data_IF_734650235030
#
_entry.id   IF_734650235030
#
_cell.length_a   1.000
_cell.length_b   1.000
_cell.length_c   1.000
_cell.angle_alpha   90.00
_cell.angle_beta   90.00
_cell.angle_gamma   90.00
#
_symmetry.space_group_name_H-M   'P 1'
#
loop_
_entity.id
_entity.type
_entity.pdbx_description
1 polymer ?
#
# COMPACT_ATOMS: atom_id res chain seq x y z
N UNK A 1 6.09 -17.58 16.06
CA UNK A 1 6.27 -16.46 14.70
C UNK A 1 6.24 -15.43 14.56
N UNK A 2 6.11 -14.76 14.16
CA UNK A 2 5.48 -13.20 14.19
C UNK A 2 4.45 -13.12 15.16
N UNK A 3 3.90 -12.22 15.79
CA UNK A 3 2.59 -12.25 16.10
C UNK A 3 1.59 -12.03 15.38
N UNK A 4 -0.22 -11.96 15.35
CA UNK A 4 -1.00 -11.96 14.46
C UNK A 4 -1.03 -10.03 14.66
N UNK A 5 -0.87 -9.24 15.67
CA UNK A 5 -0.95 -8.59 16.32
C UNK A 5 -0.11 -7.47 15.42
N UNK A 6 1.49 -7.98 15.68
CA UNK A 6 2.27 -7.35 14.81
C UNK A 6 2.57 -7.38 13.51
N UNK A 7 1.47 -8.51 12.66
CA UNK A 7 1.49 -7.97 11.08
C UNK A 7 0.42 -7.41 11.03
N UNK A 8 -0.32 -7.21 11.80
CA UNK A 8 -1.58 -6.59 11.62
C UNK A 8 -1.63 -4.91 11.24
N UNK A 9 -0.20 -4.52 12.59
CA UNK A 9 0.04 -3.40 12.81
C UNK A 9 1.36 -2.77 11.75
N UNK A 10 2.10 -3.86 11.47
CA UNK A 10 3.26 -3.65 10.67
C UNK A 10 3.43 -2.86 9.48
N UNK A 11 2.15 -2.21 9.03
CA UNK A 11 1.86 -1.51 7.95
C UNK A 11 1.31 -0.54 8.28
N UNK A 12 1.21 0.31 9.37
CA UNK A 12 -0.05 1.25 9.69
C UNK A 12 0.54 2.24 9.59
N UNK A 13 1.84 2.74 9.79
CA UNK A 13 2.98 3.89 9.77
C UNK A 13 2.64 4.38 8.07
N UNK A 14 3.12 3.18 7.40
CA UNK A 14 3.22 3.61 5.93
C UNK A 14 1.40 3.65 5.92
N UNK A 15 0.67 2.91 5.88
CA UNK A 15 -0.41 3.17 5.62
C UNK A 15 -0.88 4.72 5.52
N UNK A 16 -0.70 5.30 7.13
CA UNK A 16 -1.48 6.07 7.77
C UNK A 16 -1.03 7.75 6.46
N UNK A 17 -0.11 7.41 6.37
CA UNK A 17 0.89 8.39 5.42
C UNK A 17 -0.39 8.57 3.90
N UNK A 18 0.04 7.53 3.39
CA UNK A 18 -1.08 7.10 2.05
C UNK A 18 -2.59 7.84 2.56
N UNK A 19 -3.09 7.71 3.87
CA UNK A 19 -4.68 8.03 3.92
C UNK A 19 -4.57 9.39 4.16
N UNK A 20 -3.37 9.99 4.86
CA UNK A 20 -3.31 11.62 4.46
C UNK A 20 -3.02 12.58 3.66
N UNK A 21 -2.51 11.10 2.40
CA UNK A 21 -2.32 11.71 1.02
C UNK A 21 -3.74 11.66 0.50
N UNK A 22 -4.27 10.65 0.23
CA UNK A 22 -5.72 10.67 -0.34
C UNK A 22 -6.42 11.87 0.36
N UNK A 23 -6.62 12.26 1.43
CA UNK A 23 -7.07 13.10 1.54
C UNK A 23 -6.89 14.70 1.23
N UNK A 24 -5.65 14.77 0.64
CA UNK A 24 -4.65 16.13 0.73
C UNK A 24 -4.95 15.75 -1.15
N UNK A 25 -5.82 14.87 -2.00
CA UNK A 25 -5.78 14.54 -3.27
C UNK A 25 -7.38 14.73 -3.24
N UNK A 26 -8.52 14.65 -2.86
CA UNK A 26 -9.50 14.65 -2.34
C UNK A 26 -9.74 16.11 -2.43
N UNK A 27 -9.46 16.42 -1.50
CA UNK A 27 -9.77 18.04 -1.17
C UNK A 27 -9.38 18.70 -2.44
N UNK A 28 -7.87 18.89 -3.19
CA UNK A 28 -7.17 19.28 -4.38
C UNK A 28 -8.76 18.79 -5.84
N UNK A 29 -9.05 17.37 -5.47
CA UNK A 29 -10.41 17.26 -6.82
C UNK A 29 -11.29 17.93 -6.30
N UNK A 30 -11.66 17.80 -5.09
CA UNK A 30 -13.48 18.80 -4.80
C UNK A 30 -12.95 20.34 -5.10
N UNK A 31 -11.92 21.07 -4.39
CA UNK A 31 -11.66 22.16 -5.11
C UNK A 31 -11.79 22.81 -6.22
N UNK A 32 -11.09 21.86 -7.39
CA UNK A 32 -10.66 21.78 -8.65
C UNK A 32 -12.30 21.64 -9.21
N UNK A 33 -13.31 20.28 -8.96
CA UNK A 33 -14.47 20.09 -9.12
C UNK A 33 -15.37 21.56 -9.25
N UNK A 34 -15.38 22.08 -8.18
CA UNK A 34 -15.90 23.41 -7.54
C UNK A 34 -16.07 24.79 -8.87
N UNK A 35 -14.65 24.40 -9.61
CA UNK A 35 -14.20 25.62 -10.30
C UNK A 35 -15.26 25.45 -11.78
N UNK A 36 -16.03 24.02 -11.91
CA UNK A 36 -16.71 23.77 -12.90
C UNK A 36 -17.97 24.96 -12.96
N UNK A 37 -18.45 25.17 -11.71
CA UNK A 37 -19.37 26.45 -11.59
C UNK A 37 -18.97 28.03 -12.50
N UNK A 38 -18.14 28.34 -12.28
CA UNK A 38 -17.40 29.20 -13.00
C UNK A 38 -17.12 29.61 -14.09
N UNK A 39 -17.59 28.90 -15.02
CA UNK A 39 -17.26 28.58 -16.64
C UNK A 39 -18.02 29.54 -17.16
N UNK A 40 -18.54 30.50 -17.89
CA UNK A 40 -19.18 31.12 -18.63
C UNK A 40 -20.13 30.42 -19.81
N UNK A 41 -19.08 29.75 -20.18
CA UNK A 41 -20.08 28.67 -21.34
C UNK A 41 -18.93 27.23 -21.35
N UNK A 42 -20.18 26.80 -20.29
CA UNK A 42 -19.43 25.34 -19.83
C UNK A 42 -19.58 24.25 -21.02
N UNK A 43 -19.99 24.51 -21.88
CA UNK A 43 -19.54 23.45 -23.38
C UNK A 43 -18.23 23.64 -24.18
N UNK A 44 -18.21 25.30 -24.29
CA UNK A 44 -17.30 25.63 -24.87
C UNK A 44 -15.72 25.77 -24.42
N UNK A 45 -15.87 26.11 -22.73
CA UNK A 45 -14.79 26.13 -21.91
C UNK A 45 -14.35 24.64 -21.58
N UNK A 46 -15.35 24.01 -21.00
CA UNK A 46 -14.88 22.30 -20.41
C UNK A 46 -13.55 21.46 -21.22
N UNK A 47 -13.32 21.83 -21.94
CA UNK A 47 -12.51 21.07 -22.71
C UNK A 47 -11.02 21.47 -22.43
N UNK A 48 -10.69 22.98 -22.85
CA UNK A 48 -9.36 23.28 -22.71
C UNK A 48 -9.42 23.67 -21.15
N UNK A 49 -10.21 23.99 -19.95
CA UNK A 49 -10.24 23.93 -18.49
C UNK A 49 -10.45 22.10 -18.38
N UNK A 50 -10.19 21.37 -18.49
CA UNK A 50 -10.00 19.72 -18.40
C UNK A 50 -8.69 19.51 -18.57
N UNK A 51 -8.13 20.26 -19.69
CA UNK A 51 -7.16 19.69 -20.10
C UNK A 51 -6.11 21.00 -19.11
N UNK A 52 -6.18 21.74 -19.13
CA UNK A 52 -5.79 22.76 -17.94
C UNK A 52 -5.38 21.64 -16.15
N UNK A 53 -6.77 21.43 -15.96
CA UNK A 53 -6.63 21.04 -14.84
C UNK A 53 -6.07 19.99 -14.81
N UNK A 54 -6.32 18.94 -15.01
CA UNK A 54 -6.02 17.61 -15.81
C UNK A 54 -4.16 17.57 -15.56
N UNK A 55 -3.41 18.50 -16.40
CA UNK A 55 -1.91 18.76 -16.15
C UNK A 55 -1.92 19.14 -15.09
N UNK A 56 -1.89 20.62 -14.36
CA UNK A 56 -2.01 20.78 -12.89
C UNK A 56 -1.94 19.54 -11.56
N UNK A 57 -3.32 19.00 -12.18
CA UNK A 57 -2.77 17.95 -11.09
C UNK A 57 -2.11 16.48 -11.27
N UNK A 58 -1.74 15.93 -12.16
CA UNK A 58 -0.79 15.66 -12.92
C UNK A 58 0.66 15.90 -11.85
N UNK A 59 0.96 17.24 -12.21
CA UNK A 59 2.61 17.94 -11.52
C UNK A 59 2.51 17.40 -10.10
N UNK A 60 1.03 18.43 -9.52
CA UNK A 60 0.54 17.77 -7.96
C UNK A 60 0.63 16.80 -7.23
N UNK A 61 0.03 15.60 -7.95
CA UNK A 61 0.33 14.25 -8.00
C UNK A 61 1.56 14.03 -7.99
N UNK A 62 2.86 14.54 -8.84
CA UNK A 62 3.71 13.62 -9.07
C UNK A 62 4.72 14.36 -8.10
N UNK A 63 4.16 15.48 -6.86
CA UNK A 63 4.93 16.42 -5.90
C UNK A 63 4.26 15.61 -4.90
N UNK A 64 3.22 15.04 -4.98
CA UNK A 64 2.72 14.39 -3.36
C UNK A 64 2.93 13.10 -2.96
N UNK A 65 3.04 12.22 -4.30
CA UNK A 65 3.41 11.20 -4.33
C UNK A 65 5.05 10.89 -4.30
N UNK A 66 5.87 11.95 -4.68
CA UNK A 66 7.09 11.59 -4.35
C UNK A 66 7.98 12.14 -2.69
N UNK A 67 6.74 12.78 -2.14
CA UNK A 67 6.94 13.59 -0.47
C UNK A 67 7.05 11.84 0.00
N UNK A 68 5.29 11.29 0.04
CA UNK A 68 4.99 9.94 0.64
C UNK A 68 6.25 8.78 0.38
N UNK A 69 6.37 8.68 -0.88
CA UNK A 69 7.57 7.38 -1.65
C UNK A 69 8.67 7.67 -0.78
N UNK A 70 9.50 9.16 -0.36
CA UNK A 70 10.30 9.36 0.59
C UNK A 70 10.54 8.98 1.88
N UNK A 71 9.27 9.69 2.46
CA UNK A 71 8.93 8.81 3.98
C UNK A 71 8.53 7.23 4.28
N UNK A 72 7.97 7.24 3.53
CA UNK A 72 7.52 5.42 3.09
C UNK A 72 8.96 4.72 3.36
N UNK A 73 10.32 5.11 2.93
CA UNK A 73 11.19 4.63 2.43
C UNK A 73 11.86 3.90 4.23
N UNK A 74 11.78 4.81 4.83
CA UNK A 74 12.62 5.11 6.28
C UNK A 74 11.56 4.09 7.31
N UNK A 75 10.45 4.24 7.46
CA UNK A 75 9.31 3.22 8.04
C UNK A 75 9.07 1.86 7.43
N UNK A 76 9.23 1.62 6.03
CA UNK A 76 9.68 0.54 5.43
C UNK A 76 10.74 -0.14 6.14
N UNK A 77 11.79 0.20 5.85
CA UNK A 77 13.24 -0.28 7.09
C UNK A 77 12.97 -0.62 8.12
N UNK A 78 12.19 0.60 9.24
CA UNK A 78 12.02 0.36 10.61
C UNK A 78 10.93 -0.93 10.45
N UNK A 79 9.83 -1.17 9.91
CA UNK A 79 8.98 -2.47 9.97
C UNK A 79 9.70 -3.47 9.51
N UNK A 80 10.36 -3.57 8.18
CA UNK A 80 11.35 -5.24 8.04
C UNK A 80 12.20 -4.98 9.65
N UNK A 81 12.58 -4.33 9.97
CA UNK A 81 14.37 -4.61 10.98
C UNK A 81 13.05 -4.81 12.20
N UNK A 82 12.34 -4.40 12.26
CA UNK A 82 11.19 -4.57 13.70
C UNK A 82 10.98 -5.80 13.64
N UNK A 83 10.39 -6.42 12.75
CA UNK A 83 10.69 -7.90 12.43
C UNK A 83 11.24 -9.02 12.37
N UNK A 84 12.40 -8.56 12.03
CA UNK A 84 13.63 -9.20 11.68
C UNK A 84 13.89 -9.80 13.62
N UNK A 85 13.85 -8.40 14.15
CA UNK A 85 14.29 -8.58 15.73
C UNK A 85 13.39 -9.42 16.10
N UNK A 86 12.02 -8.89 16.20
CA UNK A 86 10.81 -10.03 17.00
C UNK A 86 11.30 -11.18 16.73
N UNK A 87 11.95 -11.67 15.41
CA UNK A 87 12.39 -12.87 14.69
C UNK A 87 13.25 -13.66 15.51
N UNK A 88 14.09 -12.88 15.32
CA UNK A 88 16.05 -13.25 16.11
C UNK A 88 15.12 -13.72 17.72
N UNK A 89 14.93 -12.67 18.33
CA UNK A 89 14.07 -13.34 19.75
C UNK A 89 13.45 -14.50 19.87
N UNK A 90 12.62 -14.93 18.85
CA UNK A 90 11.27 -15.70 19.17
C UNK A 90 12.62 -17.04 18.84
N UNK A 91 13.26 -16.83 17.73
CA UNK A 91 13.82 -18.09 17.63
C UNK A 91 15.24 -18.47 18.98
N UNK A 92 16.03 -17.05 19.68
CA UNK A 92 16.67 -17.45 20.16
C UNK A 92 15.91 -17.99 21.65
N UNK A 93 15.11 -17.74 22.07
CA UNK A 93 14.20 -18.03 22.81
C UNK A 93 14.09 -19.64 23.24
N UNK A 94 13.63 -19.70 21.79
CA UNK A 94 13.28 -20.96 21.44
C UNK A 94 14.78 -22.11 21.41
N UNK A 95 15.63 -21.82 21.43
CA UNK A 95 16.92 -22.23 21.41
C UNK A 95 17.92 -22.48 22.88
N UNK A 96 17.23 -21.19 23.56
CA UNK A 96 18.31 -21.50 24.89
C UNK A 96 17.86 -23.12 25.70
N UNK A 97 17.10 -23.85 25.03
CA UNK A 97 16.61 -25.32 25.70
C UNK A 97 16.96 -25.90 24.84
N UNK A 98 18.24 -25.43 23.99
CA UNK A 98 19.18 -26.77 23.01
C UNK A 98 20.04 -26.38 23.29
N UNK A 99 21.28 -28.04 22.73
CA UNK A 99 22.79 -27.26 22.81
C UNK A 99 23.41 -26.65 21.80
N UNK A 100 22.42 -25.76 21.16
CA UNK A 100 23.20 -24.53 19.74
C UNK A 100 23.52 -23.70 20.54
N UNK A 101 24.73 -23.72 20.36
CA UNK A 101 25.20 -22.20 20.86
C UNK A 101 25.17 -21.14 19.58
N UNK A 102 24.46 -19.96 19.89
CA UNK A 102 24.53 -19.46 18.62
C UNK A 102 24.03 -17.92 19.60
N UNK A 103 24.70 -16.78 19.44
CA UNK A 103 24.27 -15.39 19.55
C UNK A 103 23.24 -14.68 18.94
N UNK A 104 22.16 -13.87 19.64
CA UNK A 104 21.60 -12.85 18.94
C UNK A 104 22.10 -11.99 17.99
N UNK A 105 23.53 -11.48 17.93
CA UNK A 105 24.52 -10.96 16.82
C UNK A 105 24.84 -11.32 15.79
N UNK A 106 25.17 -13.02 16.24
CA UNK A 106 25.16 -13.76 14.70
C UNK A 106 24.17 -13.88 14.18
N UNK A 107 23.13 -14.49 14.56
CA UNK A 107 21.82 -14.80 13.79
C UNK A 107 21.36 -13.30 13.04
N UNK A 108 21.70 -11.65 13.48
CA UNK A 108 21.06 -10.59 12.63
C UNK A 108 22.20 -10.54 11.63
N UNK A 109 23.76 -11.08 12.06
CA UNK A 109 24.54 -10.55 10.99
C UNK A 109 24.72 -11.37 10.13
N UNK A 110 24.02 -12.92 10.13
CA UNK A 110 24.62 -13.27 9.04
C UNK A 110 23.22 -13.23 7.83
N UNK A 111 22.27 -12.61 8.14
CA UNK A 111 21.17 -12.18 7.65
C UNK A 111 20.91 -10.88 7.05
N UNK A 112 21.72 -10.25 6.90
CA UNK A 112 21.56 -8.94 6.54
C UNK A 112 21.40 -8.48 5.03
N UNK A 113 21.75 -9.56 4.31
CA UNK A 113 21.68 -9.59 2.96
C UNK A 113 19.87 -10.12 2.62
N UNK A 114 19.58 -10.71 3.32
CA UNK A 114 17.65 -11.11 3.20
C UNK A 114 17.13 -9.59 4.30
N UNK A 115 17.73 -8.85 4.85
CA UNK A 115 17.28 -7.97 5.51
C UNK A 115 17.09 -6.72 4.61
N UNK A 116 18.17 -6.84 3.81
CA UNK A 116 18.35 -5.74 2.66
C UNK A 116 17.79 -5.54 1.66
N UNK A 117 17.68 -6.70 1.27
CA UNK A 117 16.73 -7.39 -0.51
C UNK A 117 15.33 -7.45 0.56
N UNK A 118 14.69 -7.60 1.49
CA UNK A 118 13.32 -7.74 1.92
C UNK A 118 13.10 -6.08 1.64
N UNK A 119 14.02 -5.34 2.54
CA UNK A 119 13.72 -3.67 2.58
C UNK A 119 13.71 -3.62 1.05
N UNK A 120 14.54 -3.68 0.00
CA UNK A 120 14.78 -3.06 -1.80
C UNK A 120 13.32 -3.67 -2.33
N UNK A 121 13.22 -5.15 -1.78
CA UNK A 121 11.63 -5.48 -2.39
C UNK A 121 10.65 -4.79 -2.27
N UNK A 122 10.38 -4.86 -0.80
CA UNK A 122 9.34 -3.92 -0.30
C UNK A 122 9.11 -2.54 -0.73
N UNK A 123 10.40 -1.51 -0.38
CA UNK A 123 9.98 -0.20 -1.14
C UNK A 123 9.94 -0.30 -3.26
N UNK A 124 10.52 -1.66 -3.58
CA UNK A 124 10.48 -1.74 -5.29
C UNK A 124 8.45 -1.86 -5.19
N UNK A 125 7.88 -2.57 -4.20
CA UNK A 125 6.34 -2.27 -4.52
C UNK A 125 5.88 -1.17 -4.30
N UNK A 126 6.15 -0.54 -2.99
CA UNK A 126 5.30 0.80 -3.20
C UNK A 126 5.13 1.98 -3.92
N UNK A 127 6.93 1.65 -4.39
CA UNK A 127 7.03 2.68 -5.53
C UNK A 127 5.97 1.85 -6.78
N UNK A 128 6.42 0.83 -6.87
CA UNK A 128 4.77 0.42 -8.14
C UNK A 128 3.34 1.39 -7.77
N UNK A 129 2.96 0.75 -5.99
CA UNK A 129 1.85 0.96 -5.88
C UNK A 129 1.23 3.13 -6.25
N UNK A 130 2.88 3.87 -5.86
CA UNK A 130 2.95 5.07 -6.08
C UNK A 130 2.67 5.35 -7.53
N UNK A 131 3.03 4.54 -8.20
CA UNK A 131 3.02 4.74 -9.68
C UNK A 131 1.28 4.33 -10.20
N UNK A 132 0.98 3.72 -9.86
CA UNK A 132 -0.35 2.71 -9.72
C UNK A 132 -1.60 3.96 -9.60
N UNK A 133 -1.31 3.82 -8.28
CA UNK A 133 -2.54 4.80 -7.75
C UNK A 133 -2.45 6.49 -8.22
N UNK A 134 -1.16 6.98 -8.76
CA UNK A 134 -1.23 8.03 -9.32
C UNK A 134 -2.01 8.21 -10.53
N UNK A 135 -1.89 6.80 -11.66
CA UNK A 135 -2.82 6.88 -12.83
C UNK A 135 -4.13 7.13 -12.30
N UNK A 136 -4.41 6.16 -11.51
CA UNK A 136 -5.49 5.62 -11.13
C UNK A 136 -6.39 7.16 -10.54
N UNK A 137 -5.95 7.77 -9.72
CA UNK A 137 -6.18 8.78 -9.10
C UNK A 137 -6.81 10.16 -10.28
N UNK A 138 -5.55 10.42 -11.08
CA UNK A 138 -5.90 11.00 -12.59
C UNK A 138 -6.93 10.35 -13.50
N UNK A 139 -7.34 9.46 -13.61
CA UNK A 139 -8.61 8.46 -13.91
C UNK A 139 -9.92 9.08 -13.77
N UNK A 140 -9.60 9.10 -12.09
CA UNK A 140 -10.78 9.69 -11.67
C UNK A 140 -11.03 10.50 -10.85
N UNK A 141 -10.05 11.39 -11.06
CA UNK A 141 -10.05 13.26 -11.56
C UNK A 141 -11.39 13.03 -12.77
N UNK A 142 -10.93 13.17 -13.76
CA UNK A 142 -11.36 13.34 -14.96
C UNK A 142 -12.51 12.77 -15.33
N UNK A 143 -12.65 11.32 -15.08
CA UNK A 143 -14.21 10.78 -14.40
C UNK A 143 -14.95 11.82 -13.76
N UNK A 144 -14.48 12.10 -12.85
CA UNK A 144 -15.44 13.38 -11.67
C UNK A 144 -16.00 14.49 -12.70
N UNK A 145 -14.70 15.09 -13.08
CA UNK A 145 -14.96 16.52 -14.30
C UNK A 145 -15.91 15.62 -14.77
N UNK A 146 -15.65 15.10 -15.67
CA UNK A 146 -16.92 14.44 -17.35
C UNK A 146 -18.24 13.94 -16.21
N UNK A 147 -18.33 13.08 -15.18
CA UNK A 147 -19.65 12.43 -14.91
C UNK A 147 -20.73 14.26 -14.46
N UNK A 148 -19.81 14.96 -13.55
CA UNK A 148 -19.85 16.40 -13.20
C UNK A 148 -20.69 17.11 -14.62
N UNK A 149 -19.66 17.54 -15.52
CA UNK A 149 -20.20 18.06 -16.70
C UNK A 149 -21.32 17.53 -17.20
N UNK A 150 -21.19 16.43 -17.73
CA UNK A 150 -22.33 15.61 -18.22
C UNK A 150 -23.72 15.65 -17.84
N UNK A 151 -24.00 15.89 -15.99
CA UNK A 151 -25.25 16.29 -15.60
C UNK A 151 -25.76 17.78 -15.38
N UNK A 152 -24.80 18.38 -15.68
CA UNK A 152 -25.27 19.96 -16.39
C UNK A 152 -25.12 20.48 -17.53
N UNK A 153 -24.41 19.69 -18.80
CA UNK A 153 -25.13 19.51 -20.19
C UNK A 153 -26.57 19.03 -19.94
N UNK A 154 -27.00 17.86 -19.30
CA UNK A 154 -28.09 17.40 -19.44
C UNK A 154 -29.55 18.53 -18.66
N UNK A 155 -29.19 19.51 -18.37
CA UNK A 155 -29.83 20.35 -17.68
C UNK A 155 -29.92 20.33 -15.89
N UNK A 156 -29.23 19.41 -15.12
CA UNK A 156 -29.38 19.59 -13.95
C UNK A 156 -28.39 21.22 -12.96
N UNK A 157 -28.94 21.50 -12.39
CA UNK A 157 -28.46 22.96 -11.49
C UNK A 157 -26.99 22.28 -11.41
N UNK A 158 -26.19 23.70 -11.80
CA UNK A 158 -24.45 22.92 -11.95
C UNK A 158 -24.11 22.76 -10.25
N UNK A 159 -24.32 23.61 -9.21
CA UNK A 159 -24.07 23.44 -8.07
C UNK A 159 -24.56 21.96 -7.61
N UNK A 160 -25.78 21.25 -7.69
CA UNK A 160 -25.74 19.81 -7.50
C UNK A 160 -25.23 19.13 -8.22
N UNK A 161 -24.99 19.07 -9.21
CA UNK A 161 -24.31 18.17 -10.28
C UNK A 161 -22.57 17.76 -9.48
N UNK A 162 -22.10 18.82 -9.33
CA UNK A 162 -20.80 19.18 -8.79
C UNK A 162 -21.15 18.43 -7.37
N UNK A 163 -21.58 19.07 -6.27
CA UNK A 163 -21.90 18.20 -5.40
C UNK A 163 -22.03 17.11 -5.32
N UNK A 164 -22.66 16.53 -6.30
CA UNK A 164 -22.76 14.50 -6.10
C UNK A 164 -21.65 14.39 -6.54
N UNK A 165 -21.06 14.59 -7.91
CA UNK A 165 -19.94 14.34 -8.02
C UNK A 165 -18.49 14.03 -6.85
N UNK A 166 -18.60 15.31 -6.42
CA UNK A 166 -17.57 15.50 -5.45
C UNK A 166 -18.16 14.40 -4.04
N UNK A 167 -19.46 14.27 -3.64
CA UNK A 167 -19.95 13.17 -2.84
C UNK A 167 -19.49 11.59 -3.20
N UNK A 168 -20.07 11.36 -4.72
CA UNK A 168 -19.14 10.02 -5.24
C UNK A 168 -17.54 10.01 -4.92
N UNK A 169 -16.91 10.94 -5.32
CA UNK A 169 -15.64 10.74 -5.45
C UNK A 169 -15.29 10.50 -3.90
N UNK A 170 -15.48 11.37 -2.59
CA UNK A 170 -15.39 11.25 -1.47
C UNK A 170 -15.75 9.91 -0.41
N UNK A 171 -17.04 9.24 -0.85
CA UNK A 171 -17.32 8.11 -0.76
C UNK A 171 -16.89 7.19 -1.22
N UNK A 172 -16.56 7.35 -2.32
CA UNK A 172 -15.19 5.60 -2.87
C UNK A 172 -13.47 6.11 -2.62
N UNK A 173 -13.19 7.41 -2.37
CA UNK A 173 -11.80 7.70 -1.85
C UNK A 173 -11.30 6.89 -3.21
N UNK A 174 -9.60 6.78 -2.71
CA UNK A 174 -8.95 6.51 -4.05
C UNK A 174 -8.57 5.73 -4.59
N UNK A 175 -9.97 4.71 -5.22
CA UNK A 175 -9.23 3.55 -5.59
C UNK A 175 -8.16 3.15 -6.63
N UNK A 176 -7.51 1.88 -6.04
CA UNK A 176 -6.50 1.11 -6.94
C UNK A 176 -6.48 0.31 -7.64
N UNK A 177 -6.20 -0.35 -8.63
CA UNK A 177 -6.10 -1.42 -9.50
C UNK A 177 -5.04 -2.57 -8.75
N UNK A 178 -5.20 -3.60 -8.08
CA UNK A 178 -4.36 -4.73 -7.57
C UNK A 178 -3.31 -5.25 -8.78
N UNK A 179 -2.88 -6.32 -8.16
CA UNK A 179 -2.74 -7.39 -9.27
C UNK A 179 -3.28 -8.45 -9.53
N UNK A 180 -4.48 -8.35 -9.33
CA UNK A 180 -5.42 -9.40 -9.53
C UNK A 180 -7.23 -8.76 -10.08
N UNK A 181 -7.19 -7.99 -10.72
CA UNK A 181 -8.39 -7.88 -11.01
C UNK A 181 -8.97 -7.18 -10.46
N UNK A 182 -9.18 -6.47 -8.89
CA UNK A 182 -9.50 -6.27 -8.03
C UNK A 182 -9.43 -5.07 -7.72
N UNK A 183 -10.11 -4.00 -7.36
CA UNK A 183 -9.99 -2.56 -7.25
C UNK A 183 -9.83 -2.59 -5.44
N UNK A 184 -9.27 -1.71 -4.86
CA UNK A 184 -8.96 -1.75 -3.60
C UNK A 184 -8.56 -0.51 -3.02
N UNK A 185 -9.13 0.22 -1.88
CA UNK A 185 -8.56 1.53 -1.27
C UNK A 185 -7.00 1.35 -1.48
N UNK A 186 -6.60 2.78 -1.68
CA UNK A 186 -4.94 3.13 -1.59
C UNK A 186 -4.20 2.49 -0.40
N UNK A 187 -4.57 3.38 1.04
CA UNK A 187 -4.09 2.96 1.96
C UNK A 187 -4.26 1.48 2.44
N UNK A 188 -5.02 0.37 1.93
CA UNK A 188 -5.26 -0.75 2.64
C UNK A 188 -4.31 -1.59 1.47
N UNK A 189 -4.13 -1.62 0.32
CA UNK A 189 -2.77 -2.20 -0.88
C UNK A 189 -1.33 -1.29 -0.13
N UNK A 190 -1.07 -0.35 0.43
CA UNK A 190 0.01 -0.08 0.53
C UNK A 190 0.29 -1.14 2.09
N UNK A 191 -0.86 -0.99 2.94
CA UNK A 191 -0.96 -1.96 4.17
C UNK A 191 -0.37 -3.27 4.03
N UNK A 192 -0.96 -3.94 3.01
CA UNK A 192 -1.16 -5.15 2.47
C UNK A 192 0.42 -5.80 1.69
N UNK A 193 0.73 -4.27 1.65
CA UNK A 193 2.52 -4.56 0.63
C UNK A 193 3.42 -4.89 1.64
N UNK A 194 2.91 -3.56 3.03
CA UNK A 194 4.15 -3.89 3.78
C UNK A 194 4.04 -4.93 4.34
N UNK A 195 2.95 -5.66 5.10
CA UNK A 195 2.68 -6.90 5.84
C UNK A 195 3.42 -7.56 5.43
N UNK A 196 2.84 -8.29 3.45
CA UNK A 196 3.42 -9.27 3.29
C UNK A 196 5.57 -9.00 3.35
N UNK A 197 5.44 -7.96 3.08
CA UNK A 197 7.36 -8.04 2.78
C UNK A 197 7.77 -7.91 4.51
N UNK A 198 7.27 -7.57 5.50
CA UNK A 198 7.21 -7.96 6.88
C UNK A 198 7.80 -9.71 6.66
N UNK A 199 6.33 -10.23 6.25
CA UNK A 199 6.75 -11.72 6.65
C UNK A 199 7.57 -12.10 6.09
N UNK A 200 7.73 -11.93 4.48
CA UNK A 200 8.21 -12.82 3.68
C UNK A 200 9.91 -12.65 4.22
N UNK A 201 10.23 -11.35 4.42
CA UNK A 201 11.45 -10.97 5.07
C UNK A 201 11.27 -12.08 6.47
N UNK A 202 10.99 -12.26 7.05
CA UNK A 202 10.75 -12.94 8.29
C UNK A 202 10.82 -14.50 8.10
N UNK A 203 10.17 -14.73 7.05
CA UNK A 203 10.57 -15.93 6.75
C UNK A 203 11.66 -16.42 6.27
N UNK A 204 12.32 -16.04 5.08
CA UNK A 204 13.60 -16.06 4.50
C UNK A 204 14.86 -16.17 5.73
N UNK A 205 14.53 -15.00 6.91
CA UNK A 205 15.22 -15.06 7.92
C UNK A 205 15.12 -16.61 8.79
N UNK A 206 13.97 -16.83 9.06
CA UNK A 206 14.12 -18.25 9.49
C UNK A 206 14.15 -19.20 9.02
N UNK A 207 13.95 -19.54 7.67
CA UNK A 207 14.44 -20.68 6.66
C UNK A 207 16.46 -20.50 6.94
N UNK A 208 16.61 -19.30 6.90
CA UNK A 208 18.40 -19.17 6.57
C UNK A 208 19.01 -19.80 7.76
N UNK A 209 18.50 -19.77 8.83
CA UNK A 209 18.85 -19.87 10.68
C UNK A 209 18.53 -21.54 10.50
N UNK A 210 17.32 -21.73 10.09
CA UNK A 210 17.32 -23.15 10.02
C UNK A 210 18.37 -24.19 9.30
N UNK A 211 18.95 -23.46 8.34
CA UNK A 211 19.70 -24.37 6.97
C UNK A 211 21.66 -24.72 8.45
N UNK A 212 21.54 -23.22 8.51
CA UNK A 212 22.86 -23.01 9.12
C UNK A 212 22.78 -23.46 10.65
N UNK A 213 22.03 -23.90 11.28
CA UNK A 213 21.62 -24.49 12.40
C UNK A 213 21.52 -26.21 12.24
N UNK A 214 21.47 -26.70 11.10
CA UNK A 214 21.08 -27.82 10.67
C UNK A 214 19.60 -28.43 11.03
N UNK A 215 18.72 -27.48 10.85
CA UNK A 215 17.51 -27.95 11.36
C UNK A 215 16.61 -28.42 10.54
N UNK A 216 16.68 -29.86 10.54
CA UNK A 216 15.78 -30.14 9.49
C UNK A 216 14.15 -30.63 9.44
N UNK A 217 13.88 -30.34 10.61
CA UNK A 217 12.19 -30.57 11.04
C UNK A 217 11.71 -29.07 11.42
N UNK A 218 10.51 -28.49 11.06
CA UNK A 218 9.96 -27.49 11.82
C UNK A 218 8.81 -27.61 11.52
N UNK A 219 8.18 -27.15 13.11
CA UNK A 219 6.72 -27.14 13.44
C UNK A 219 6.44 -26.59 12.82
N UNK A 220 5.05 -26.32 12.11
CA UNK A 220 4.25 -25.40 11.37
C UNK A 220 2.60 -25.31 12.27
N UNK A 221 2.25 -24.14 12.62
CA UNK A 221 0.69 -24.56 13.29
C UNK A 221 -0.17 -23.98 12.28
N UNK A 222 -1.09 -23.88 11.90
CA UNK A 222 -2.51 -23.63 11.34
C UNK A 222 -3.02 -22.88 12.10
N UNK A 223 -3.15 -21.86 11.72
CA UNK A 223 -4.12 -20.85 11.94
C UNK A 223 -5.71 -21.21 11.63
N UNK A 224 -6.93 -20.38 12.21
CA UNK A 224 -7.86 -21.02 11.18
C UNK A 224 -7.88 -19.81 10.17
N UNK A 225 -8.11 -19.99 8.85
CA UNK A 225 -8.06 -19.55 7.70
C UNK A 225 -6.56 -19.63 6.67
N UNK A 226 -5.94 -20.40 6.95
CA UNK A 226 -4.74 -21.70 6.29
C UNK A 226 -6.02 -22.92 5.51
N UNK A 227 -5.68 -22.41 4.56
CA UNK A 227 -6.42 -23.49 2.96
C UNK A 227 -6.17 -24.81 3.61
N UNK A 228 -7.28 -25.82 4.24
CA UNK A 228 -7.11 -27.09 3.86
C UNK A 228 -6.73 -27.24 2.57
N UNK A 229 -5.92 -27.70 1.87
CA UNK A 229 -5.36 -28.93 1.29
C UNK A 229 -4.47 -29.72 1.47
N UNK A 230 -4.46 -30.86 1.74
CA UNK A 230 -4.18 -32.38 1.35
C UNK A 230 -5.35 -32.87 0.22
N UNK A 231 -5.05 -32.95 -0.74
CA UNK A 231 -5.53 -33.55 -1.73
C UNK A 231 -3.99 -34.41 -2.12
N UNK A 232 -3.70 -35.81 -0.91
CA UNK A 232 -5.03 -36.45 -1.37
C UNK A 232 -4.28 -37.96 -2.02
N UNK A 233 -3.35 -38.55 -1.48
CA UNK A 233 -2.76 -39.97 -1.60
C UNK A 233 -1.48 -40.00 -2.75
N UNK A 234 -0.57 -40.73 -1.90
CA UNK A 234 0.44 -41.37 -2.53
C UNK A 234 -0.45 -43.01 -3.49
N UNK A 235 0.42 -42.64 -4.55
CA UNK A 235 0.01 -44.11 -5.87
C UNK A 235 1.64 -44.09 -6.11
#
# INVERSE_FOLDING_TARGET
MLTDKFLEESGDDVSNDFSTLETLLLIWMGLRLRNLASLESIEEDYPKWKNKASREFFEYLGTEFQKVKKSSQNKVKSAIKNGIAMTVSNIFSRLKDTDAQTSKKDMLNRSNKNLNKGIKDTQGEIKNLCNISRKCTNKQFIKACDEAYSRIVAGNNADKAIELSIRKLSQKGIEVVGYADHTTSMDTAVKRAVTSGVNQTSLKFKMDNCKELGINIVKTSSHGGARPSPSGVAR
#
